data_IF_771292015224
#
_entry.id   IF_771292015224
#
_cell.length_a   1.000
_cell.length_b   1.000
_cell.length_c   1.000
_cell.angle_alpha   90.00
_cell.angle_beta   90.00
_cell.angle_gamma   90.00
#
_symmetry.space_group_name_H-M   'P 1'
#
loop_
_entity.id
_entity.type
_entity.pdbx_description
1 polymer ?
#
# COMPACT_ATOMS: atom_id res chain seq x y z
N UNK A 1 3.95 -28.59 -7.23
CA UNK A 1 3.33 -27.66 -8.24
C UNK A 1 4.31 -26.97 -8.62
N UNK A 2 5.06 -26.93 -9.71
CA UNK A 2 6.23 -25.98 -10.08
C UNK A 2 5.99 -24.30 -10.29
N UNK A 3 4.28 -24.50 -10.02
CA UNK A 3 3.76 -22.77 -10.50
C UNK A 3 3.06 -22.20 -9.59
N UNK A 4 3.42 -23.03 -8.38
CA UNK A 4 2.99 -21.79 -6.75
C UNK A 4 4.28 -21.24 -6.44
N UNK A 5 3.96 -20.13 -6.18
CA UNK A 5 4.55 -19.19 -5.57
C UNK A 5 4.57 -19.29 -3.93
N UNK A 6 5.19 -19.37 -3.34
CA UNK A 6 4.77 -18.98 -1.61
C UNK A 6 5.43 -17.72 -1.28
N UNK A 7 5.10 -17.36 0.16
CA UNK A 7 5.43 -16.48 0.98
C UNK A 7 5.22 -16.60 2.31
N UNK A 8 6.13 -16.10 3.08
CA UNK A 8 5.78 -16.21 4.76
C UNK A 8 5.94 -14.76 5.02
N UNK A 9 4.89 -14.29 5.88
CA UNK A 9 5.20 -12.92 6.38
C UNK A 9 4.86 -13.27 8.12
N UNK A 10 6.08 -12.25 8.86
CA UNK A 10 5.97 -12.81 10.38
C UNK A 10 5.63 -10.73 10.72
N UNK A 11 4.55 -10.89 11.71
CA UNK A 11 4.63 -9.78 12.68
C UNK A 11 5.62 -9.18 13.17
N UNK A 12 6.55 -8.31 13.61
CA UNK A 12 7.40 -7.94 14.37
C UNK A 12 7.60 -8.70 15.83
N UNK A 13 5.95 -9.03 16.47
CA UNK A 13 6.51 -9.85 17.66
C UNK A 13 6.72 -10.97 17.31
N UNK A 14 6.29 -11.84 16.21
CA UNK A 14 6.52 -12.98 15.82
C UNK A 14 5.44 -13.98 16.44
N UNK A 15 4.41 -12.94 16.81
CA UNK A 15 3.00 -14.02 17.41
C UNK A 15 2.76 -15.00 16.72
N UNK A 16 2.46 -15.20 14.99
CA UNK A 16 1.77 -15.80 14.51
C UNK A 16 2.71 -15.82 12.63
N UNK A 17 2.10 -16.29 12.12
CA UNK A 17 3.00 -16.66 10.65
C UNK A 17 2.00 -16.59 9.55
N UNK A 18 1.87 -15.37 8.27
CA UNK A 18 0.87 -15.31 7.48
C UNK A 18 1.64 -16.19 6.23
N UNK A 19 0.90 -17.50 5.44
CA UNK A 19 1.53 -18.08 4.66
C UNK A 19 0.45 -17.61 3.25
N UNK A 20 1.28 -17.16 2.26
CA UNK A 20 0.80 -16.63 0.95
C UNK A 20 0.93 -17.66 -0.29
N UNK A 21 -0.24 -18.39 -0.93
CA UNK A 21 0.42 -19.22 -1.54
C UNK A 21 -0.35 -18.55 -2.82
N UNK A 22 -0.12 -18.15 -4.44
CA UNK A 22 -0.16 -17.94 -5.35
C UNK A 22 -0.16 -18.60 -6.53
N UNK A 23 -0.76 -18.62 -7.75
CA UNK A 23 -0.56 -19.98 -8.77
C UNK A 23 -0.05 -18.84 -10.37
N UNK A 24 1.22 -18.98 -10.59
CA UNK A 24 1.64 -18.44 -11.69
C UNK A 24 1.73 -17.15 -11.76
N UNK A 25 1.13 -16.98 -12.79
CA UNK A 25 0.69 -14.65 -13.14
C UNK A 25 -0.50 -14.12 -12.22
N UNK A 26 -0.97 -15.01 -11.39
CA UNK A 26 -2.32 -14.87 -11.12
C UNK A 26 -2.22 -13.79 -9.93
N UNK A 27 -3.24 -12.43 -9.63
CA UNK A 27 -3.03 -11.96 -8.20
C UNK A 27 -3.56 -12.33 -7.19
N UNK A 28 -4.44 -13.46 -7.51
CA UNK A 28 -5.46 -13.91 -6.65
C UNK A 28 -4.49 -14.97 -5.33
N UNK A 29 -4.62 -15.58 -4.08
CA UNK A 29 -3.98 -16.13 -3.27
C UNK A 29 -4.52 -16.85 -2.20
N UNK A 30 -4.53 -18.06 -1.71
CA UNK A 30 -4.45 -18.62 -0.57
C UNK A 30 -4.17 -18.03 0.61
N UNK A 31 -4.64 -17.87 1.21
CA UNK A 31 -4.03 -17.61 2.77
C UNK A 31 -4.13 -18.52 3.83
N UNK A 32 -3.22 -18.66 5.09
CA UNK A 32 -3.23 -19.45 6.13
C UNK A 32 -2.24 -19.32 6.90
N UNK A 33 -2.82 -19.37 8.08
CA UNK A 33 -2.35 -18.57 9.66
C UNK A 33 -1.80 -20.15 10.56
N UNK A 34 0.02 -19.68 11.20
CA UNK A 34 0.20 -20.49 12.00
C UNK A 34 0.59 -19.77 13.48
N UNK A 35 -0.02 -20.30 13.99
CA UNK A 35 0.32 -19.80 15.83
C UNK A 35 2.09 -20.10 16.87
N UNK A 36 2.46 -21.16 15.96
CA UNK A 36 3.40 -22.13 16.28
C UNK A 36 4.42 -21.97 15.19
N UNK A 37 5.56 -22.97 16.14
CA UNK A 37 6.78 -23.44 15.45
C UNK A 37 6.44 -24.64 14.67
N UNK A 38 5.28 -25.01 14.82
CA UNK A 38 5.36 -26.23 14.10
C UNK A 38 4.71 -26.60 12.79
N UNK A 39 4.88 -25.59 12.61
CA UNK A 39 4.76 -24.83 11.07
C UNK A 39 3.17 -25.91 10.29
N UNK A 40 2.26 -25.96 11.37
CA UNK A 40 0.45 -26.39 11.18
C UNK A 40 -0.29 -25.25 11.15
N UNK A 41 0.03 -25.12 9.47
CA UNK A 41 -1.34 -24.07 8.86
C UNK A 41 -2.58 -24.03 8.97
N UNK A 42 -3.59 -23.22 9.17
CA UNK A 42 -4.90 -23.46 9.28
C UNK A 42 -5.13 -22.23 8.23
N UNK A 43 -6.42 -23.10 7.04
CA UNK A 43 -6.13 -22.56 6.04
C UNK A 43 -7.21 -20.94 6.47
N UNK A 44 -7.01 -19.43 6.42
CA UNK A 44 -7.88 -18.48 6.53
C UNK A 44 -8.95 -18.30 5.05
N UNK A 45 -8.22 -18.30 4.35
CA UNK A 45 -8.55 -18.21 2.52
C UNK A 45 -8.39 -19.59 1.67
N UNK A 46 -9.16 -20.45 1.29
CA UNK A 46 -9.13 -21.70 0.61
C UNK A 46 -9.42 -21.37 -0.47
N UNK A 47 -9.67 -20.31 -1.22
CA UNK A 47 -10.45 -20.37 -2.40
C UNK A 47 -9.52 -19.40 -3.31
N UNK A 48 -9.17 -19.35 -4.60
CA UNK A 48 -8.47 -18.60 -5.39
C UNK A 48 -9.72 -17.35 -5.92
N UNK A 49 -10.03 -16.66 -5.02
CA UNK A 49 -11.42 -15.66 -4.94
C UNK A 49 -10.61 -14.38 -4.88
N UNK A 50 -9.64 -13.76 -4.80
CA UNK A 50 -9.29 -12.13 -4.48
C UNK A 50 -7.63 -12.67 -4.45
N UNK A 51 -6.99 -10.76 -4.47
CA UNK A 51 -5.87 -11.05 -3.53
C UNK A 51 -6.20 -10.68 -2.37
N UNK A 52 -5.29 -10.48 -1.41
CA UNK A 52 -4.84 -10.46 -0.42
C UNK A 52 -3.40 -10.59 0.19
N UNK A 53 -2.70 -9.12 0.31
CA UNK A 53 -1.66 -8.71 0.72
C UNK A 53 -1.46 -8.07 2.12
N UNK A 54 -0.94 -8.67 3.06
CA UNK A 54 -0.72 -8.59 4.09
C UNK A 54 0.44 -7.07 4.51
N UNK A 55 0.03 -6.04 5.32
CA UNK A 55 0.39 -5.13 5.86
C UNK A 55 1.31 -4.58 6.46
N UNK A 56 0.96 -5.70 7.28
CA UNK A 56 1.37 -5.51 8.58
C UNK A 56 0.68 -6.30 10.31
N UNK A 57 1.45 -6.37 11.38
CA UNK A 57 0.55 -6.97 11.94
C UNK A 57 1.01 -6.69 13.84
N UNK A 58 0.25 -6.46 14.64
CA UNK A 58 0.41 -7.01 15.86
C UNK A 58 0.18 -8.49 16.59
N UNK A 59 0.51 -8.40 17.79
CA UNK A 59 0.03 -10.07 18.64
C UNK A 59 -1.05 -10.74 17.97
N UNK A 60 -1.86 -9.84 17.75
CA UNK A 60 -3.86 -9.78 18.12
C UNK A 60 -4.63 -9.34 17.02
N UNK A 61 -3.52 -8.40 16.02
CA UNK A 61 -4.45 -8.05 14.61
C UNK A 61 -3.51 -7.95 13.59
N UNK A 62 -4.02 -8.27 12.19
CA UNK A 62 -3.20 -8.21 10.95
C UNK A 62 -3.91 -7.24 10.04
N UNK A 63 -3.72 -6.52 9.40
CA UNK A 63 -3.89 -5.52 8.30
C UNK A 63 -3.74 -6.23 7.30
N UNK A 64 -5.00 -6.32 6.21
CA UNK A 64 -4.90 -6.70 4.75
C UNK A 64 -5.52 -5.37 3.85
N UNK A 65 -4.94 -5.58 2.57
CA UNK A 65 -5.64 -4.95 1.57
C UNK A 65 -6.09 -6.18 0.96
N UNK A 66 -6.96 -6.06 0.05
CA UNK A 66 -7.82 -7.01 -0.79
C UNK A 66 -8.68 -6.06 -1.91
N UNK A 67 -8.98 -6.70 -2.92
CA UNK A 67 -9.93 -6.97 -4.16
C UNK A 67 -11.21 -7.79 -4.03
N UNK A 68 -11.19 -8.25 -2.87
CA UNK A 68 -12.50 -8.90 -2.49
C UNK A 68 -13.86 -8.04 -2.91
N UNK A 69 -14.75 -8.52 -3.55
CA UNK A 69 -16.35 -7.74 -3.65
C UNK A 69 -15.85 -6.34 -4.03
N UNK A 70 -14.53 -5.70 -4.33
CA UNK A 70 -13.72 -4.11 -4.22
C UNK A 70 -12.91 -3.77 -4.96
N UNK A 71 -13.42 -3.91 -6.63
CA UNK A 71 -11.95 -3.95 -8.00
C UNK A 71 -10.92 -2.89 -7.86
N UNK A 72 -11.53 -1.32 -6.91
CA UNK A 72 -10.83 -0.51 -6.46
C UNK A 72 -9.64 -0.98 -4.99
N UNK A 73 -10.24 -2.14 -4.57
CA UNK A 73 -9.46 -2.11 -3.27
C UNK A 73 -10.17 -1.54 -1.80
N UNK A 74 -10.07 -2.23 -0.77
CA UNK A 74 -10.31 -2.07 0.55
C UNK A 74 -9.23 -2.64 1.79
N UNK A 75 -9.34 -2.40 3.23
CA UNK A 75 -8.31 -2.66 3.93
C UNK A 75 -9.51 -3.85 5.17
N UNK A 76 -8.84 -4.75 5.23
CA UNK A 76 -9.55 -5.49 6.16
C UNK A 76 -8.93 -5.92 7.41
N UNK A 77 -9.21 -5.82 8.47
CA UNK A 77 -8.73 -6.21 9.87
C UNK A 77 -8.77 -8.13 10.07
N UNK A 78 -7.86 -8.52 10.36
CA UNK A 78 -7.75 -9.65 10.88
C UNK A 78 -7.97 -9.84 12.07
N UNK A 79 -8.60 -10.24 13.35
CA UNK A 79 -8.84 -10.10 14.57
C UNK A 79 -8.43 -11.34 15.32
N UNK A 80 -7.11 -11.17 15.96
CA UNK A 80 -6.72 -12.47 16.50
C UNK A 80 -6.95 -12.98 18.27
N UNK A 81 -7.32 -11.91 18.56
CA UNK A 81 -7.71 -11.70 19.66
C UNK A 81 -8.54 -12.69 20.57
N UNK A 82 -9.40 -13.64 19.93
CA UNK A 82 -10.15 -14.60 20.02
C UNK A 82 -9.64 -16.00 19.25
N UNK A 83 -9.74 -17.21 19.90
CA UNK A 83 -9.53 -18.32 19.32
C UNK A 83 -9.94 -18.93 17.89
N UNK A 84 -10.51 -18.33 17.47
CA UNK A 84 -10.88 -17.95 16.26
C UNK A 84 -10.54 -16.62 15.18
N UNK A 85 -9.81 -16.56 14.04
CA UNK A 85 -9.47 -15.30 13.61
C UNK A 85 -10.86 -15.00 12.94
N UNK A 86 -11.25 -13.34 13.29
CA UNK A 86 -12.84 -13.14 12.97
C UNK A 86 -11.97 -12.13 11.25
N UNK A 87 -12.65 -11.45 10.42
CA UNK A 87 -12.92 -10.98 9.40
C UNK A 87 -13.23 -9.68 9.86
N UNK A 88 -12.43 -8.56 9.59
CA UNK A 88 -13.49 -7.25 9.79
C UNK A 88 -13.08 -6.00 8.73
N UNK A 89 -14.42 -5.87 8.53
CA UNK A 89 -13.96 -4.83 6.95
C UNK A 89 -14.03 -3.06 7.20
N UNK A 90 -12.34 -2.94 7.26
CA UNK A 90 -11.61 -1.66 8.33
C UNK A 90 -11.93 -0.42 7.41
N UNK A 91 -11.88 -0.46 5.91
CA UNK A 91 -11.58 0.83 5.11
C UNK A 91 -12.49 0.36 4.07
N UNK A 92 -13.58 0.87 3.93
CA UNK A 92 -14.40 0.20 2.58
C UNK A 92 -13.91 0.74 1.22
N UNK A 93 -14.51 0.19 0.54
CA UNK A 93 -13.53 0.28 -1.12
C UNK A 93 -14.35 1.88 -1.64
N UNK A 94 -13.43 2.77 -2.07
CA UNK A 94 -13.26 3.90 -2.70
C UNK A 94 -14.37 4.14 -3.96
N UNK A 95 -14.23 5.48 -4.52
CA UNK A 95 -14.21 5.50 -6.23
C UNK A 95 -13.27 5.21 -6.73
N UNK A 96 -11.92 5.59 -6.33
CA UNK A 96 -10.67 5.24 -6.62
C UNK A 96 -9.60 4.21 -6.19
N UNK A 97 -9.00 4.09 -6.80
CA UNK A 97 -8.28 2.62 -6.69
C UNK A 97 -7.12 2.79 -5.77
N UNK A 98 -6.52 1.92 -5.06
CA UNK A 98 -5.97 1.95 -3.66
C UNK A 98 -5.07 1.58 -4.55
N UNK A 99 -3.65 2.21 -4.94
CA UNK A 99 -2.89 1.80 -5.81
C UNK A 99 -1.51 0.99 -4.84
N UNK A 100 -1.29 1.32 -4.05
CA UNK A 100 -0.38 0.99 -2.51
C UNK A 100 -1.23 1.43 -0.88
N UNK A 101 -1.01 0.46 -0.31
CA UNK A 101 -1.40 0.10 1.48
C UNK A 101 -0.31 0.06 2.06
N UNK A 102 -0.07 0.50 3.09
CA UNK A 102 1.01 0.12 4.10
C UNK A 102 0.52 0.60 5.46
N UNK A 103 0.96 0.06 6.34
CA UNK A 103 0.75 -0.14 7.82
C UNK A 103 2.39 0.24 8.48
N UNK A 104 2.59 1.57 9.15
CA UNK A 104 3.68 2.22 9.48
C UNK A 104 3.53 3.01 10.91
N UNK A 105 4.47 2.73 11.97
CA UNK A 105 3.83 3.39 13.24
C UNK A 105 2.37 2.79 13.50
N UNK A 106 1.52 4.04 14.20
CA UNK A 106 0.35 3.69 14.68
C UNK A 106 -0.49 4.26 13.47
N UNK A 107 -0.06 4.32 11.72
CA UNK A 107 -1.00 4.62 10.91
C UNK A 107 -1.08 3.51 9.85
N UNK A 108 -1.95 3.08 9.05
CA UNK A 108 -2.62 2.65 7.61
C UNK A 108 -2.62 4.28 6.78
N UNK A 109 -1.47 3.58 5.86
CA UNK A 109 -1.29 5.05 4.70
C UNK A 109 -1.76 4.45 3.71
N UNK A 110 -2.92 5.18 3.15
CA UNK A 110 -3.14 4.85 1.53
C UNK A 110 -3.11 5.58 -0.06
N UNK A 111 -2.22 5.35 -0.74
CA UNK A 111 -2.23 5.60 -1.47
C UNK A 111 -3.16 5.52 -2.67
N UNK A 112 -4.08 6.53 -2.98
CA UNK A 112 -4.94 6.56 -4.02
C UNK A 112 -4.83 7.23 -5.58
N UNK A 113 -5.08 6.33 -6.27
CA UNK A 113 -4.74 6.41 -8.01
C UNK A 113 -6.16 7.53 -8.05
N UNK A 114 -5.90 9.17 -8.66
CA UNK A 114 -6.84 10.03 -8.07
C UNK A 114 -6.51 10.97 -10.14
N UNK A 115 -7.29 10.51 -11.08
CA UNK A 115 -6.83 10.82 -12.28
C UNK A 115 -5.35 10.84 -12.63
N UNK A 116 -5.18 9.74 -12.57
CA UNK A 116 -3.64 9.19 -12.79
C UNK A 116 -2.36 10.26 -11.74
N UNK A 117 -2.85 10.91 -10.66
CA UNK A 117 -2.47 11.84 -9.43
C UNK A 117 -2.09 10.58 -8.18
N UNK A 118 -1.33 10.52 -7.65
CA UNK A 118 -1.34 9.82 -6.12
C UNK A 118 -2.45 11.24 -5.27
N UNK A 119 -3.04 10.52 -4.45
CA UNK A 119 -3.34 11.17 -3.59
C UNK A 119 -3.28 10.43 -2.17
N UNK A 120 -2.81 10.80 -1.19
CA UNK A 120 -2.26 9.93 0.18
C UNK A 120 -3.19 9.97 1.22
N UNK A 121 -4.00 9.29 1.42
CA UNK A 121 -4.54 9.79 2.89
C UNK A 121 -4.10 8.52 3.99
N UNK A 122 -4.38 9.18 5.17
CA UNK A 122 -3.86 8.74 6.25
C UNK A 122 -5.08 8.40 7.46
N UNK A 123 -5.06 7.32 8.11
CA UNK A 123 -6.05 6.43 8.76
C UNK A 123 -5.14 6.48 10.21
N UNK A 124 -5.82 5.98 11.32
CA UNK A 124 -5.75 5.49 12.46
C UNK A 124 -5.17 3.45 11.97
N UNK A 125 -4.91 2.67 13.16
CA UNK A 125 -4.90 1.45 13.13
C UNK A 125 -6.57 0.89 13.15
N UNK A 126 -7.60 1.70 14.03
CA UNK A 126 -8.71 1.49 14.01
C UNK A 126 -10.21 1.66 12.47
N UNK A 127 -9.25 2.56 11.11
CA UNK A 127 -9.52 2.95 9.92
C UNK A 127 -10.50 4.32 10.23
N UNK A 128 -9.74 4.97 11.20
CA UNK A 128 -10.72 6.12 11.24
C UNK A 128 -9.87 7.13 10.39
N UNK A 129 -10.45 8.19 9.35
CA UNK A 129 -9.74 8.91 8.82
C UNK A 129 -8.49 10.15 9.88
N UNK A 130 -7.93 10.74 9.50
CA UNK A 130 -6.95 11.22 9.60
C UNK A 130 -6.76 12.41 9.18
N UNK A 131 -6.02 12.46 7.86
CA UNK A 131 -5.67 13.36 6.85
C UNK A 131 -5.68 13.01 5.66
N UNK A 132 -5.40 14.16 4.48
CA UNK A 132 -5.14 13.86 3.30
C UNK A 132 -3.03 14.31 3.69
N UNK A 133 -2.33 13.96 3.09
CA UNK A 133 -1.28 14.22 2.86
C UNK A 133 -1.20 15.64 1.86
N UNK A 134 -0.90 16.86 2.25
CA UNK A 134 -0.86 17.72 1.76
C UNK A 134 0.27 18.27 0.30
N UNK A 135 0.45 17.41 -0.12
CA UNK A 135 1.39 17.18 -1.26
C UNK A 135 1.02 18.50 -2.29
N UNK A 136 1.55 19.24 -2.85
CA UNK A 136 1.29 20.23 -3.74
C UNK A 136 2.13 19.74 -5.37
N UNK A 137 2.16 18.71 -5.25
CA UNK A 137 3.29 17.83 -6.79
C UNK A 137 2.12 17.20 -7.60
N UNK A 138 2.40 17.07 -8.74
CA UNK A 138 1.70 16.67 -9.80
C UNK A 138 2.47 15.47 -10.54
N UNK A 139 2.18 14.36 -9.99
CA UNK A 139 2.83 13.02 -10.09
C UNK A 139 2.83 11.76 -8.69
N UNK A 140 3.17 10.94 -9.24
CA UNK A 140 3.93 9.76 -8.17
C UNK A 140 4.18 10.00 -7.13
N UNK A 141 3.26 9.47 -5.67
CA UNK A 141 3.82 9.12 -4.79
C UNK A 141 4.03 7.70 -4.24
N UNK A 142 5.39 7.34 -4.07
CA UNK A 142 5.80 5.96 -3.23
C UNK A 142 6.23 5.75 -1.82
N UNK A 143 6.66 4.63 -1.82
CA UNK A 143 7.34 3.93 -0.56
C UNK A 143 6.37 4.17 0.78
N UNK A 144 6.64 4.75 1.62
CA UNK A 144 5.51 4.66 2.55
C UNK A 144 5.90 3.40 3.76
N UNK A 145 7.02 3.09 3.68
CA UNK A 145 7.48 1.53 4.53
C UNK A 145 8.02 1.69 5.72
N UNK A 146 7.76 1.26 6.86
CA UNK A 146 8.44 0.71 7.74
C UNK A 146 7.80 0.03 8.90
N UNK A 147 8.05 -0.63 10.10
CA UNK A 147 7.36 -1.00 11.02
C UNK A 147 6.58 -0.08 12.01
N UNK A 148 5.64 -0.89 13.08
CA UNK A 148 4.79 -0.38 13.76
C UNK A 148 5.75 0.10 14.95
N UNK A 149 6.85 0.63 15.32
CA UNK A 149 7.30 1.39 16.51
C UNK A 149 7.98 2.64 15.48
N UNK A 150 8.03 2.66 14.23
CA UNK A 150 8.70 3.73 13.17
C UNK A 150 7.82 5.22 13.39
N UNK A 151 8.45 6.24 14.23
CA UNK A 151 8.08 7.62 14.34
C UNK A 151 8.06 8.05 12.88
N UNK A 152 8.66 7.69 11.59
CA UNK A 152 9.55 8.18 11.13
C UNK A 152 9.32 7.26 9.83
N UNK A 153 8.49 8.02 8.58
CA UNK A 153 8.64 7.03 7.21
C UNK A 153 9.25 8.03 6.04
N UNK A 154 9.92 6.91 5.25
CA UNK A 154 10.34 7.77 3.95
C UNK A 154 8.89 7.36 2.44
N UNK A 155 8.85 8.68 1.51
CA UNK A 155 8.40 8.45 0.38
C UNK A 155 8.89 9.22 -0.91
N UNK A 156 8.66 8.43 -1.67
CA UNK A 156 9.35 9.66 -2.99
C UNK A 156 7.99 10.06 -3.84
N UNK A 157 8.78 11.47 -4.68
CA UNK A 157 7.67 11.86 -5.71
C UNK A 157 8.32 11.71 -6.79
N UNK A 158 7.62 11.72 -7.86
CA UNK A 158 8.23 11.64 -9.20
C UNK A 158 7.51 12.27 -10.01
N UNK A 159 7.89 12.97 -11.21
CA UNK A 159 6.81 13.16 -12.48
C UNK A 159 8.04 13.44 -13.44
N UNK A 160 7.68 13.74 -14.53
CA UNK A 160 7.98 13.54 -16.02
C UNK A 160 9.48 15.07 -16.11
N UNK A 161 9.21 15.92 -15.15
CA UNK A 161 10.24 17.03 -15.05
C UNK A 161 10.77 17.64 -13.87
N UNK A 162 10.48 16.72 -12.98
CA UNK A 162 11.09 17.18 -11.66
C UNK A 162 11.93 15.45 -11.33
N UNK A 163 13.19 15.61 -10.95
CA UNK A 163 14.11 15.15 -10.50
C UNK A 163 13.50 13.80 -8.98
N UNK A 164 13.42 12.42 -9.27
CA UNK A 164 13.10 11.95 -8.12
C UNK A 164 13.29 12.81 -6.50
N UNK A 165 13.00 13.02 -5.80
CA UNK A 165 12.94 13.91 -4.22
C UNK A 165 12.68 12.53 -3.36
N UNK A 166 13.09 12.50 -2.54
CA UNK A 166 12.82 11.83 -1.13
C UNK A 166 12.35 12.59 -0.01
N UNK A 167 11.40 12.17 0.68
CA UNK A 167 10.63 13.36 1.72
C UNK A 167 10.82 12.38 3.14
N UNK A 168 10.99 12.93 4.25
CA UNK A 168 10.92 12.65 5.30
C UNK A 168 9.61 12.90 6.16
N UNK A 169 8.61 11.56 6.24
CA UNK A 169 7.07 12.38 6.87
C UNK A 169 7.50 12.07 8.31
N UNK A 170 7.16 12.94 9.20
CA UNK A 170 6.98 12.41 10.82
C UNK A 170 5.50 11.82 10.95
N UNK A 171 5.58 10.92 11.38
CA UNK A 171 3.96 10.22 11.56
C UNK A 171 3.54 10.34 12.96
N UNK A 172 3.93 11.65 13.73
CA UNK A 172 3.59 11.81 14.81
C UNK A 172 2.67 13.24 14.16
N UNK A 173 3.29 14.00 13.85
CA UNK A 173 3.11 15.16 13.53
C UNK A 173 2.25 15.58 12.19
N UNK A 174 2.71 14.61 11.35
CA UNK A 174 2.11 14.12 9.74
C UNK A 174 2.79 15.46 9.05
N UNK A 175 3.47 16.06 9.23
CA UNK A 175 4.49 17.13 8.43
C UNK A 175 5.63 16.24 7.67
N UNK A 176 5.94 16.87 6.81
CA UNK A 176 7.56 16.35 5.87
C UNK A 176 7.84 17.14 5.51
N UNK A 177 9.43 16.41 4.87
CA UNK A 177 10.42 17.48 4.47
C UNK A 177 11.37 17.27 3.78
N UNK A 178 11.75 17.52 2.93
CA UNK A 178 13.02 17.11 1.67
C UNK A 178 14.12 16.15 2.26
N UNK A 179 14.38 15.29 2.25
CA UNK A 179 15.62 14.22 2.57
C UNK A 179 16.60 14.19 1.70
N UNK A 180 16.37 14.06 0.37
CA UNK A 180 17.20 13.80 -0.39
C UNK A 180 16.38 14.56 -1.86
N UNK A 181 17.76 15.12 -2.71
CA UNK A 181 16.53 15.12 -3.87
C UNK A 181 18.03 15.23 -4.94
N UNK A 182 17.88 14.58 -6.30
CA UNK A 182 18.97 14.69 -7.14
C UNK A 182 19.16 15.19 -7.77
N UNK A 183 20.38 15.83 -7.59
CA UNK A 183 20.74 17.29 -8.50
C UNK A 183 21.93 16.69 -10.01
N UNK A 184 20.99 17.34 -11.22
CA UNK A 184 21.49 16.67 -12.02
C UNK A 184 22.26 18.04 -12.76
N UNK A 185 23.35 18.12 -13.08
CA UNK A 185 24.21 18.87 -13.54
C UNK A 185 24.27 19.51 -14.80
N UNK A 186 23.51 21.27 -14.67
CA UNK A 186 23.15 21.10 -16.28
C UNK A 186 22.09 21.02 -17.04
N UNK A 187 20.92 20.83 -15.95
CA UNK A 187 19.89 20.47 -15.91
C UNK A 187 18.82 21.70 -15.45
N UNK A 188 19.06 23.19 -16.57
CA UNK A 188 17.52 23.74 -15.40
C UNK A 188 16.84 23.30 -16.04
N UNK A 189 15.90 22.85 -15.02
CA UNK A 189 14.08 22.37 -14.70
C UNK A 189 13.42 23.75 -15.79
N UNK A 190 13.60 23.38 -17.05
CA UNK A 190 12.99 24.67 -17.98
C UNK A 190 11.34 23.72 -18.03
N UNK A 191 10.31 24.47 -17.64
CA UNK A 191 9.18 24.56 -17.89
C UNK A 191 8.80 23.83 -19.28
N UNK A 192 8.71 22.25 -18.67
CA UNK A 192 8.41 21.21 -19.57
C UNK A 192 7.26 21.50 -20.59
N UNK A 193 6.90 22.52 -21.84
CA UNK A 193 5.44 22.36 -22.40
C UNK A 193 5.12 21.12 -22.93
N UNK A 194 4.29 21.15 -22.46
CA UNK A 194 4.01 19.14 -23.24
C UNK A 194 2.72 19.93 -24.27
N UNK A 195 3.87 19.56 -25.60
CA UNK A 195 3.15 19.69 -26.89
C UNK A 195 2.15 18.44 -27.10
N UNK A 196 0.95 18.28 -26.83
CA UNK A 196 0.07 17.55 -27.45
C UNK A 196 0.04 17.93 -28.91
N UNK A 197 0.78 17.28 -29.64
CA UNK A 197 0.29 17.49 -31.12
C UNK A 197 -1.46 16.97 -31.49
N UNK A 198 -1.76 17.46 -32.40
CA UNK A 198 -2.87 17.06 -32.46
C UNK A 198 -3.44 15.96 -32.93
N UNK A 199 -4.09 15.10 -32.96
CA UNK A 199 -4.05 13.71 -33.62
C UNK A 199 -4.21 13.66 -34.97
N UNK A 200 -3.59 12.86 -35.83
CA UNK A 200 -4.09 12.79 -37.19
C UNK A 200 -5.76 12.37 -37.28
N UNK A 201 -5.92 12.10 -36.84
CA UNK A 201 -7.88 12.33 -36.66
C UNK A 201 -8.92 13.30 -36.67
N UNK A 202 -7.97 13.99 -36.09
CA UNK A 202 -8.58 15.71 -35.68
C UNK A 202 -8.75 16.43 -36.98
N UNK A 203 -7.99 16.22 -38.01
CA UNK A 203 -7.86 17.00 -39.47
C UNK A 203 -8.76 16.82 -40.69
N UNK A 204 -9.49 16.03 -40.79
CA UNK A 204 -10.76 15.36 -41.29
C UNK A 204 -12.12 15.81 -40.83
N UNK A 205 -12.48 17.19 -40.35
CA UNK A 205 -13.81 17.39 -39.98
C UNK A 205 -13.70 19.48 -40.94
#
# INVERSE_FOLDING_TARGET
NPDLSWSINVPQEGAYRILSIGEGTDERNFLSISFDDSLNFIPLISEFVATYNFLGGTKDRAWFFSNLDAPNGRIFLLDLSSNEPIWRDLIPESKFPISSASVVGDKLILNYLVDTLSEVKIFDLEGNFITELPFEGRGTLSGFKGSLDNKISYFEFSNFISPQTIYELNLETLSFETYWKTEIKGLDVVDCLLYTSPSPRDSDQ
#
